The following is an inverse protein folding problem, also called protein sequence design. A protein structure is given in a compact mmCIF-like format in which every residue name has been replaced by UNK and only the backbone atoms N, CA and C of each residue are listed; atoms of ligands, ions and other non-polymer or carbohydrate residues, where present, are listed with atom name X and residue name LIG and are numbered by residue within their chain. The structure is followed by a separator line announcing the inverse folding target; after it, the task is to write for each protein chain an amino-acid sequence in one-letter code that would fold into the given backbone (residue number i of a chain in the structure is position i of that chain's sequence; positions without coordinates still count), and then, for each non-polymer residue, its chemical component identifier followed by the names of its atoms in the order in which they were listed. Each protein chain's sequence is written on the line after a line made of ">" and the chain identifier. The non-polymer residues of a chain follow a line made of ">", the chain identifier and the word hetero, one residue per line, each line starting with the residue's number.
data_IF_991880093646
#
_entry.id   IF_991880093646
#
_cell.length_a   1.000
_cell.length_b   1.000
_cell.length_c   1.000
_cell.angle_alpha   90.00
_cell.angle_beta   90.00
_cell.angle_gamma   90.00
#
_symmetry.space_group_name_H-M   'P 1'
#
loop_
_entity.id
_entity.type
_entity.pdbx_description
1 polymer ?
#
# COMPACT_ATOMS: atom_id res chain seq x y z
N UNK A 1 16.00 19.71 18.26
CA UNK A 1 17.74 18.81 17.32
C UNK A 1 16.33 18.18 16.20
N UNK A 2 16.47 18.16 15.23
CA UNK A 2 15.77 17.17 14.30
C UNK A 2 17.10 15.97 13.92
N UNK A 3 16.43 15.01 14.23
CA UNK A 3 17.57 13.74 14.04
C UNK A 3 16.84 13.36 12.70
N UNK A 4 17.94 13.66 11.82
CA UNK A 4 17.85 13.20 10.22
C UNK A 4 18.32 11.58 10.48
N UNK A 5 17.77 10.83 10.45
CA UNK A 5 18.38 9.34 10.20
C UNK A 5 18.41 9.03 8.48
N UNK A 6 19.59 9.58 8.08
CA UNK A 6 20.09 9.54 6.80
C UNK A 6 20.67 7.76 6.60
N UNK A 7 20.37 7.25 6.01
CA UNK A 7 21.11 5.68 5.57
C UNK A 7 22.19 6.40 4.19
N UNK A 8 23.50 6.45 4.12
CA UNK A 8 24.35 6.88 3.64
C UNK A 8 24.57 4.94 2.65
N UNK A 9 24.16 5.50 1.21
CA UNK A 9 24.15 4.57 -0.04
C UNK A 9 24.61 5.80 -0.69
N UNK A 10 25.89 4.69 -1.45
CA UNK A 10 26.14 6.01 -2.56
C UNK A 10 25.58 6.28 -4.17
N UNK A 11 24.04 6.13 -3.88
CA UNK A 11 23.24 6.84 -4.72
C UNK A 11 22.44 8.43 -4.26
N UNK A 12 22.05 9.26 -5.84
CA UNK A 12 22.00 10.41 -5.43
C UNK A 12 20.09 10.77 -5.15
N UNK A 13 19.57 9.95 -4.29
CA UNK A 13 17.97 9.85 -3.77
C UNK A 13 18.19 9.48 -2.25
N UNK A 14 17.39 10.37 -1.79
CA UNK A 14 17.02 10.32 0.16
C UNK A 14 15.96 8.76 0.09
N UNK A 15 16.48 7.26 0.40
CA UNK A 15 15.98 6.51 0.00
C UNK A 15 14.49 6.47 1.06
N UNK A 16 14.24 6.84 1.67
CA UNK A 16 13.36 6.98 2.90
C UNK A 16 13.28 8.59 3.91
N UNK A 17 12.54 8.75 4.01
CA UNK A 17 11.97 9.76 4.89
C UNK A 17 11.29 9.66 6.60
N UNK A 18 11.51 9.97 7.25
CA UNK A 18 11.33 9.90 8.67
C UNK A 18 11.48 10.91 9.65
N UNK A 19 10.66 11.87 10.29
CA UNK A 19 11.10 12.61 11.49
C UNK A 19 9.95 12.58 12.87
N UNK A 20 11.16 12.31 13.93
CA UNK A 20 10.26 12.04 15.25
C UNK A 20 10.67 13.84 15.85
N UNK A 21 9.62 14.12 16.12
CA UNK A 21 10.25 15.30 16.88
C UNK A 21 11.14 14.75 18.48
N UNK A 22 11.47 15.92 18.67
CA UNK A 22 12.56 15.77 19.89
C UNK A 22 11.50 15.99 21.36
N UNK A 23 10.61 16.67 21.04
CA UNK A 23 9.22 17.48 22.14
C UNK A 23 7.94 16.69 21.47
N UNK A 24 7.53 16.71 22.39
CA UNK A 24 6.19 16.49 22.43
C UNK A 24 5.40 16.39 23.73
N UNK A 25 4.10 16.75 23.84
CA UNK A 25 3.02 16.47 24.95
C UNK A 25 1.75 15.72 24.47
N UNK A 26 1.44 15.12 25.85
CA UNK A 26 0.11 14.45 25.09
C UNK A 26 -0.80 15.63 24.70
N UNK A 27 -1.95 14.45 23.50
CA UNK A 27 -2.94 15.30 23.53
C UNK A 27 -3.94 15.38 24.62
N UNK A 28 -4.87 16.50 24.75
CA UNK A 28 -5.60 16.44 25.94
C UNK A 28 -7.09 15.37 25.33
N UNK A 29 -7.05 14.39 25.71
CA UNK A 29 -8.33 13.39 25.42
C UNK A 29 -9.65 13.88 24.86
N UNK A 30 -10.29 14.84 26.26
CA UNK A 30 -11.51 15.11 26.17
C UNK A 30 -11.85 16.23 25.00
N UNK A 31 -10.44 17.27 24.46
CA UNK A 31 -10.83 17.99 23.62
C UNK A 31 -10.31 17.17 22.14
N UNK A 32 -10.07 16.00 22.27
CA UNK A 32 -10.01 15.35 20.90
C UNK A 32 -11.36 14.56 20.83
N UNK A 33 -11.76 14.14 21.60
CA UNK A 33 -13.14 13.57 21.58
C UNK A 33 -14.46 14.67 21.52
N UNK A 34 -13.99 15.68 22.04
CA UNK A 34 -14.24 16.43 21.03
C UNK A 34 -15.27 17.21 20.28
N UNK A 35 -13.90 17.17 19.67
CA UNK A 35 -13.40 17.82 18.26
C UNK A 35 -13.98 16.11 17.10
N UNK A 36 -13.97 15.21 17.32
CA UNK A 36 -14.17 13.74 16.96
C UNK A 36 -15.67 13.99 16.48
N UNK A 37 -16.44 14.19 18.00
CA UNK A 37 -18.02 14.26 17.90
C UNK A 37 -18.52 15.51 16.97
N UNK A 38 -17.66 16.83 16.94
CA UNK A 38 -18.30 17.93 16.07
C UNK A 38 -17.68 17.63 14.69
N UNK A 39 -16.80 16.45 14.37
CA UNK A 39 -16.48 16.59 13.06
C UNK A 39 -17.69 15.48 12.03
N UNK A 40 -18.23 14.58 13.26
CA UNK A 40 -19.06 13.59 13.07
C UNK A 40 -20.55 14.16 12.25
N UNK A 41 -20.96 14.79 13.60
CA UNK A 41 -22.29 16.09 13.40
C UNK A 41 -22.01 16.52 12.29
N UNK A 42 -20.68 17.29 11.76
CA UNK A 42 -20.87 18.76 10.84
C UNK A 42 -20.50 17.63 9.81
N UNK A 43 -19.90 15.98 8.96
CA UNK A 43 -19.96 15.08 8.17
C UNK A 43 -21.56 14.66 8.52
N UNK A 44 -22.56 14.40 9.22
CA UNK A 44 -23.96 14.12 9.05
C UNK A 44 -24.72 15.08 8.00
N UNK A 45 -24.37 16.70 8.94
CA UNK A 45 -25.38 17.61 8.37
C UNK A 45 -24.95 17.67 6.91
N UNK A 46 -23.19 17.78 6.20
CA UNK A 46 -23.11 18.26 5.32
C UNK A 46 -23.65 17.18 4.07
N UNK A 47 -23.62 15.84 4.58
CA UNK A 47 -23.39 15.21 3.26
C UNK A 47 -24.84 14.00 3.47
N UNK A 48 -25.44 14.83 3.34
CA UNK A 48 -27.51 14.29 3.17
C UNK A 48 -27.30 13.56 1.61
N UNK A 49 -26.66 13.50 0.67
CA UNK A 49 -27.37 12.94 -0.11
C UNK A 49 -25.99 11.00 -0.22
N UNK A 50 -24.80 11.42 -0.44
CA UNK A 50 -24.14 10.37 0.36
C UNK A 50 -24.87 9.38 1.67
N UNK A 51 -25.31 10.15 2.63
CA UNK A 51 -26.06 9.49 3.68
C UNK A 51 -27.27 8.43 2.75
N UNK A 52 -28.24 8.89 2.03
CA UNK A 52 -29.40 9.12 1.74
C UNK A 52 -28.43 7.59 0.64
N UNK A 53 -27.61 7.47 -0.16
CA UNK A 53 -27.08 6.46 -1.29
C UNK A 53 -26.74 5.53 -0.41
N UNK A 54 -25.87 5.59 0.71
CA UNK A 54 -25.75 4.93 1.98
C UNK A 54 -26.55 3.68 2.14
N UNK A 55 -27.75 4.56 2.67
CA UNK A 55 -29.03 3.79 3.17
C UNK A 55 -29.80 3.22 2.09
N UNK A 56 -29.38 3.34 0.93
CA UNK A 56 -29.99 2.53 -0.37
C UNK A 56 -28.91 1.48 -0.90
N UNK A 57 -27.45 1.59 -0.67
CA UNK A 57 -26.50 0.93 -1.12
C UNK A 57 -26.32 -0.98 0.08
N UNK A 58 -26.78 -0.65 1.39
CA UNK A 58 -26.74 -1.24 2.25
C UNK A 58 -27.88 -2.45 2.17
N UNK A 59 -28.92 -1.89 0.97
CA UNK A 59 -29.81 -3.03 0.85
C UNK A 59 -29.58 -3.98 0.32
N UNK A 60 -28.48 -3.84 -0.91
CA UNK A 60 -27.97 -5.15 -1.76
C UNK A 60 -26.42 -4.84 -1.27
N UNK A 61 -25.29 -4.34 -1.36
CA UNK A 61 -24.04 -4.05 -0.64
C UNK A 61 -24.01 -4.29 1.29
N UNK A 62 -23.61 -5.20 1.34
CA UNK A 62 -23.10 -5.53 2.65
C UNK A 62 -22.23 -4.08 2.76
N UNK A 63 -22.21 -4.07 3.82
CA UNK A 63 -21.75 -2.13 4.57
C UNK A 63 -21.55 -1.02 3.56
N UNK A 64 -23.00 -1.40 2.71
CA UNK A 64 -22.44 0.03 1.47
C UNK A 64 -21.59 0.27 1.24
N UNK A 65 -20.71 -0.93 0.77
CA UNK A 65 -18.82 -0.80 0.01
C UNK A 65 -18.65 -1.82 -0.52
N UNK A 66 -18.08 -1.89 -1.54
CA UNK A 66 -17.57 -3.50 -2.43
C UNK A 66 -16.67 -3.85 -1.91
N UNK A 67 -16.13 -2.90 -0.65
CA UNK A 67 -14.80 -3.31 0.02
C UNK A 67 -14.88 -2.85 1.49
N UNK A 68 -14.41 -4.10 2.72
CA UNK A 68 -14.13 -3.29 3.93
C UNK A 68 -13.64 -2.43 4.43
N UNK A 69 -11.94 -1.81 3.22
CA UNK A 69 -11.14 -0.91 3.42
C UNK A 69 -12.33 0.10 2.98
N UNK A 70 -13.38 0.29 2.13
CA UNK A 70 -14.13 1.55 1.91
C UNK A 70 -15.05 1.97 2.78
N UNK A 71 -14.95 1.15 3.76
CA UNK A 71 -16.47 1.44 4.82
C UNK A 71 -15.90 2.11 6.06
N UNK A 72 -16.78 3.27 6.65
CA UNK A 72 -16.09 3.67 7.77
C UNK A 72 -17.18 4.56 8.32
N UNK A 73 -17.39 4.79 9.46
CA UNK A 73 -18.50 5.59 10.15
C UNK A 73 -18.12 7.30 9.70
N UNK A 74 -19.70 7.94 10.12
CA UNK A 74 -20.94 7.44 10.14
C UNK A 74 -21.62 6.40 8.76
N UNK A 75 -20.68 6.65 7.60
CA UNK A 75 -21.09 6.30 6.62
C UNK A 75 -19.64 6.71 5.17
N UNK A 76 -19.63 5.99 4.05
CA UNK A 76 -19.11 6.57 3.20
C UNK A 76 -19.40 7.73 2.43
N UNK A 77 -18.26 8.62 1.96
CA UNK A 77 -18.61 9.28 0.57
C UNK A 77 -19.29 8.43 -0.77
N UNK A 78 -20.06 9.37 -1.35
CA UNK A 78 -20.57 8.49 -2.85
C UNK A 78 -20.07 9.88 -3.89
N UNK A 79 -18.76 9.23 -4.54
CA UNK A 79 -18.08 10.15 -5.44
C UNK A 79 -19.27 9.68 -6.70
N UNK A 80 -19.12 10.66 -7.23
CA UNK A 80 -20.07 10.57 -9.10
C UNK A 80 -18.85 10.89 -10.46
N UNK A 81 -17.83 11.76 -9.97
CA UNK A 81 -16.55 12.32 -11.11
C UNK A 81 -15.18 11.91 -10.39
N UNK A 82 -14.60 12.08 -11.20
CA UNK A 82 -12.86 12.75 -10.80
C UNK A 82 -11.84 13.01 -12.35
N UNK A 83 -11.27 13.88 -11.64
CA UNK A 83 -10.70 14.50 -12.79
C UNK A 83 -9.11 15.09 -12.35
N UNK A 84 -7.95 14.22 -12.49
CA UNK A 84 -6.86 14.88 -12.09
C UNK A 84 -6.68 14.26 -10.79
N UNK A 85 -6.23 15.07 -9.98
CA UNK A 85 -6.21 15.53 -8.11
C UNK A 85 -7.47 15.62 -7.42
N UNK A 86 -8.19 15.46 -8.18
CA UNK A 86 -9.71 15.62 -7.43
C UNK A 86 -10.65 14.69 -7.76
N UNK A 87 -11.57 14.24 -6.76
CA UNK A 87 -13.73 14.10 -6.99
C UNK A 87 -14.23 14.67 -6.83
N UNK A 88 -15.20 14.37 -7.26
CA UNK A 88 -16.07 15.35 -6.85
C UNK A 88 -17.45 14.53 -6.28
N UNK A 89 -18.06 14.42 -4.80
CA UNK A 89 -19.01 13.38 -4.17
C UNK A 89 -20.49 13.91 -4.85
N UNK A 90 -21.86 13.02 -4.48
CA UNK A 90 -22.77 13.43 -4.74
C UNK A 90 -23.52 14.49 -4.15
N UNK A 91 -22.94 15.28 -3.34
CA UNK A 91 -23.21 16.33 -2.56
C UNK A 91 -22.95 17.54 -3.51
N UNK A 92 -21.89 17.42 -4.55
CA UNK A 92 -21.50 18.23 -5.10
C UNK A 92 -20.10 18.77 -5.02
N UNK A 93 -19.72 18.31 -3.99
CA UNK A 93 -17.94 19.19 -2.78
C UNK A 93 -17.04 18.33 -3.91
N UNK A 94 -16.21 19.20 -4.13
CA UNK A 94 -15.02 18.83 -5.30
C UNK A 94 -13.81 18.70 -4.19
N UNK A 95 -13.08 17.31 -3.96
CA UNK A 95 -12.65 17.00 -2.67
C UNK A 95 -10.56 17.13 -3.29
N UNK A 96 -10.04 17.12 -2.60
CA UNK A 96 -8.94 16.96 -3.46
C UNK A 96 -8.52 15.11 -2.77
N UNK A 97 -8.16 14.79 -3.81
CA UNK A 97 -8.19 13.01 -3.77
C UNK A 97 -6.57 12.67 -3.50
N UNK A 98 -6.08 12.77 -2.10
CA UNK A 98 -5.12 11.67 -1.09
C UNK A 98 -5.20 10.41 -1.72
N UNK A 99 -6.10 9.36 -1.65
CA UNK A 99 -6.43 8.23 -1.07
C UNK A 99 -6.03 7.48 -2.76
N UNK A 100 -6.36 8.80 -3.97
CA UNK A 100 -5.44 7.67 -5.31
C UNK A 100 -6.18 6.39 -5.99
N UNK A 101 -7.32 5.84 -5.22
CA UNK A 101 -7.52 4.65 -5.00
C UNK A 101 -6.91 3.72 -4.47
N UNK A 102 -6.29 3.70 -3.28
CA UNK A 102 -4.89 3.27 -2.53
C UNK A 102 -3.74 2.84 -3.10
N UNK A 103 -3.83 4.30 -3.95
CA UNK A 103 -2.36 4.12 -4.75
C UNK A 103 -2.66 3.39 -5.95
N UNK A 104 -3.77 3.12 -6.53
CA UNK A 104 -3.69 2.92 -7.33
C UNK A 104 -3.62 4.08 -8.93
N UNK A 105 -4.39 4.83 -8.79
CA UNK A 105 -4.59 6.06 -9.30
C UNK A 105 -3.14 7.21 -9.39
N UNK A 106 -1.77 6.54 -9.32
CA UNK A 106 -0.97 7.50 -9.78
C UNK A 106 -0.66 8.46 -10.86
N UNK A 107 -1.06 7.98 -12.17
CA UNK A 107 -0.90 8.61 -13.13
C UNK A 107 -1.94 9.81 -13.23
N UNK A 108 -3.13 10.04 -11.95
CA UNK A 108 -3.99 11.05 -11.61
C UNK A 108 -5.93 10.83 -12.26
N UNK A 109 -6.41 10.80 -12.03
CA UNK A 109 -7.94 10.33 -12.62
C UNK A 109 -8.00 11.05 -13.92
N UNK A 110 -8.49 10.18 -15.08
CA UNK A 110 -8.79 10.41 -16.51
C UNK A 110 -7.35 10.96 -16.86
N UNK A 111 -6.19 10.45 -17.03
CA UNK A 111 -4.90 10.64 -17.53
C UNK A 111 -5.32 10.89 -18.97
N UNK A 112 -4.98 11.51 -19.61
CA UNK A 112 -5.18 11.40 -21.42
C UNK A 112 -4.16 11.01 -22.25
N UNK A 113 -3.23 10.43 -21.77
CA UNK A 113 -2.74 9.24 -22.31
C UNK A 113 -3.45 7.57 -22.30
N UNK A 114 -3.99 7.20 -20.73
CA UNK A 114 -4.31 6.16 -20.33
C UNK A 114 -5.82 5.78 -21.12
N UNK A 115 -6.57 7.18 -20.95
CA UNK A 115 -7.78 7.10 -21.83
C UNK A 115 -7.98 7.49 -22.88
N UNK A 116 -6.65 7.78 -23.81
CA UNK A 116 -6.52 7.43 -25.09
C UNK A 116 -6.48 6.13 -26.08
N UNK A 117 -5.33 5.29 -24.81
CA UNK A 117 -5.33 4.17 -25.38
C UNK A 117 -6.09 3.19 -24.58
N UNK A 118 -7.00 3.49 -23.89
CA UNK A 118 -8.05 2.61 -24.01
C UNK A 118 -9.43 2.39 -25.16
N UNK A 119 -9.26 4.10 -25.17
CA UNK A 119 -10.58 4.41 -26.30
C UNK A 119 -9.97 3.45 -27.97
N UNK A 120 -8.73 3.83 -28.04
CA UNK A 120 -8.14 2.86 -29.06
C UNK A 120 -8.34 1.32 -29.29
N UNK A 121 -8.01 0.36 -28.09
CA UNK A 121 -8.14 -0.10 -27.96
C UNK A 121 -9.42 -1.28 -27.81
N UNK A 122 -10.72 -0.60 -27.68
CA UNK A 122 -11.68 -0.71 -27.67
C UNK A 122 -12.20 -0.73 -28.84
N UNK A 123 -11.99 0.04 -29.58
CA UNK A 123 -12.04 -0.13 -31.27
C UNK A 123 -11.60 -1.65 -31.70
N UNK A 124 -10.92 -2.56 -31.27
CA UNK A 124 -10.10 -3.69 -31.24
C UNK A 124 -10.83 -5.11 -30.52
N UNK A 125 -11.40 -4.46 -29.32
CA UNK A 125 -12.26 -6.10 -28.80
C UNK A 125 -11.82 -5.70 -27.15
N UNK A 126 -12.41 -6.14 -26.51
CA UNK A 126 -12.11 -6.19 -25.06
C UNK A 126 -11.43 -7.62 -24.08
N UNK A 127 -11.92 -8.78 -24.93
CA UNK A 127 -11.28 -10.43 -24.16
C UNK A 127 -10.78 -10.84 -25.73
N UNK A 128 -9.85 -11.56 -25.55
CA UNK A 128 -9.68 -12.66 -26.86
C UNK A 128 -8.97 -14.00 -25.59
N UNK A 129 -9.41 -15.06 -26.33
CA UNK A 129 -9.00 -16.72 -25.69
C UNK A 129 -7.63 -16.73 -26.39
N UNK A 130 -7.03 -16.00 -27.02
CA UNK A 130 -5.50 -16.10 -27.59
C UNK A 130 -4.42 -15.20 -27.48
N UNK A 131 -3.10 -15.12 -27.33
CA UNK A 131 -2.30 -14.35 -26.48
C UNK A 131 -2.36 -13.09 -27.62
N UNK A 132 -2.40 -11.69 -27.25
CA UNK A 132 -1.92 -10.72 -28.10
C UNK A 132 -0.72 -10.34 -28.36
N UNK A 133 -0.10 -9.65 -29.30
CA UNK A 133 1.08 -8.23 -29.27
C UNK A 133 0.94 -7.16 -28.20
N UNK A 134 0.13 -6.86 -27.59
CA UNK A 134 -0.45 -6.02 -26.82
C UNK A 134 -0.05 -6.60 -25.34
N UNK A 135 -0.17 -7.75 -25.42
CA UNK A 135 0.23 -8.21 -23.92
C UNK A 135 1.87 -8.75 -23.83
N UNK A 136 2.21 -9.01 -25.05
CA UNK A 136 3.59 -9.24 -25.13
C UNK A 136 4.33 -8.34 -24.79
N UNK A 137 4.11 -7.07 -25.25
CA UNK A 137 4.33 -5.24 -25.15
C UNK A 137 4.22 -5.39 -23.68
N UNK A 138 3.45 -5.35 -23.17
CA UNK A 138 3.06 -5.01 -21.82
C UNK A 138 3.99 -5.82 -20.43
N UNK A 139 4.08 -6.99 -21.25
CA UNK A 139 5.30 -7.77 -20.53
C UNK A 139 6.42 -7.35 -20.31
N UNK A 140 6.99 -6.99 -21.87
CA UNK A 140 8.18 -6.73 -22.22
C UNK A 140 8.75 -5.18 -21.32
N UNK A 141 7.97 -4.46 -20.66
CA UNK A 141 7.42 -3.33 -19.85
C UNK A 141 8.01 -3.43 -18.62
N UNK A 142 7.08 -4.11 -18.25
CA UNK A 142 7.46 -4.56 -16.95
C UNK A 142 8.76 -5.47 -16.74
N UNK A 143 8.72 -6.59 -17.23
CA UNK A 143 9.79 -7.32 -16.70
C UNK A 143 10.99 -6.49 -16.86
N UNK A 144 11.73 -5.20 -18.09
CA UNK A 144 12.66 -4.33 -18.51
C UNK A 144 12.67 -3.40 -16.94
N UNK A 145 11.34 -2.63 -16.51
CA UNK A 145 11.15 -1.94 -15.48
C UNK A 145 11.34 -2.26 -14.09
N UNK A 146 11.17 -3.52 -13.99
CA UNK A 146 11.49 -4.36 -12.60
C UNK A 146 12.38 -5.20 -12.68
N UNK A 147 13.19 -5.17 -13.70
CA UNK A 147 14.47 -6.03 -13.73
C UNK A 147 14.59 -7.63 -13.71
N UNK A 148 12.96 -7.97 -13.89
CA UNK A 148 12.79 -9.53 -13.87
C UNK A 148 12.88 -10.25 -15.56
N UNK A 149 12.80 -11.46 -15.29
CA UNK A 149 12.90 -12.27 -16.71
C UNK A 149 11.63 -12.63 -17.41
N UNK A 150 10.82 -12.96 -16.05
CA UNK A 150 9.37 -13.39 -17.00
C UNK A 150 8.77 -13.32 -16.06
N UNK A 151 7.26 -12.78 -17.05
CA UNK A 151 5.88 -12.57 -15.66
C UNK A 151 4.68 -12.76 -16.18
N UNK A 152 3.70 -13.09 -14.98
CA UNK A 152 2.15 -13.40 -15.75
C UNK A 152 1.67 -12.42 -15.21
N UNK A 153 0.30 -12.43 -15.69
CA UNK A 153 -0.93 -11.66 -15.42
C UNK A 153 -2.24 -11.90 -14.64
N UNK A 154 -2.79 -11.57 -13.66
CA UNK A 154 -4.28 -11.68 -12.47
C UNK A 154 -4.46 -10.09 -12.96
N UNK A 155 -5.70 -10.54 -11.99
CA UNK A 155 -6.59 -9.55 -12.07
C UNK A 155 -6.51 -8.45 -10.54
N UNK A 156 -6.19 -9.39 -9.56
CA UNK A 156 -6.16 -8.61 -8.56
C UNK A 156 -4.47 -9.05 -7.72
N UNK A 157 -4.36 -8.36 -6.84
CA UNK A 157 -3.41 -8.22 -6.17
C UNK A 157 -3.10 -9.94 -5.28
N UNK A 158 -4.69 -9.88 -4.94
CA UNK A 158 -4.30 -11.49 -4.02
C UNK A 158 -4.30 -12.69 -5.21
N UNK A 159 -4.54 -12.65 -6.47
CA UNK A 159 -4.31 -13.45 -7.20
C UNK A 159 -3.18 -13.56 -7.38
N UNK A 160 -2.03 -12.36 -7.75
CA UNK A 160 -1.20 -12.38 -8.26
C UNK A 160 -0.04 -13.14 -6.87
N UNK A 161 -0.15 -12.32 -5.10
CA UNK A 161 0.64 -12.98 -4.46
C UNK A 161 -0.13 -14.71 -3.53
N UNK A 162 -1.20 -14.96 -4.41
CA UNK A 162 -2.03 -16.39 -3.92
C UNK A 162 -1.01 -17.29 -5.62
N UNK A 163 -0.67 -16.84 -6.76
CA UNK A 163 0.09 -17.11 -7.57
C UNK A 163 1.70 -17.25 -7.20
N UNK A 164 2.21 -16.30 -6.79
CA UNK A 164 3.42 -16.43 -6.16
C UNK A 164 3.89 -17.15 -5.27
N UNK A 165 2.94 -17.50 -4.39
CA UNK A 165 2.77 -18.19 -3.11
C UNK A 165 3.02 -20.31 -4.00
N UNK A 166 1.87 -20.24 -4.60
CA UNK A 166 1.97 -21.35 -5.55
C UNK A 166 3.29 -21.95 -6.19
N UNK A 167 3.77 -20.98 -6.72
CA UNK A 167 4.56 -20.71 -7.72
C UNK A 167 6.05 -21.22 -6.36
N UNK A 168 6.36 -20.93 -5.25
CA UNK A 168 7.61 -21.40 -4.74
C UNK A 168 7.14 -22.23 -4.10
N UNK A 169 5.61 -22.86 -3.91
CA UNK A 169 5.80 -24.46 -3.26
C UNK A 169 5.96 -25.56 -4.19
N UNK A 170 5.62 -24.52 -6.02
CA UNK A 170 6.08 -26.01 -6.69
C UNK A 170 7.17 -26.11 -7.10
N UNK A 171 8.18 -24.59 -6.66
CA UNK A 171 9.75 -24.97 -7.29
C UNK A 171 10.62 -25.38 -5.66
N UNK A 172 10.07 -25.49 -4.49
CA UNK A 172 10.53 -26.05 -3.64
C UNK A 172 10.21 -27.42 -2.93
N UNK A 173 8.93 -27.92 -3.80
CA UNK A 173 8.27 -29.37 -3.30
C UNK A 173 7.94 -29.01 -1.79
N UNK A 174 8.22 -28.02 -1.43
CA UNK A 174 7.26 -27.38 0.26
C UNK A 174 6.27 -26.44 0.19
N UNK A 175 5.22 -26.80 1.67
CA UNK A 175 4.11 -25.88 1.62
C UNK A 175 4.18 -25.18 2.53
N UNK A 176 4.96 -24.76 3.49
CA UNK A 176 4.94 -23.51 4.23
C UNK A 176 5.22 -22.20 4.11
N UNK A 177 4.33 -21.28 4.32
CA UNK A 177 4.56 -19.65 4.56
C UNK A 177 4.76 -19.16 5.29
N UNK A 178 6.38 -18.52 5.45
CA UNK A 178 6.29 -17.21 6.77
C UNK A 178 6.20 -15.70 5.69
N UNK A 179 5.31 -14.81 6.66
CA UNK A 179 5.07 -13.75 6.74
C UNK A 179 5.22 -12.82 8.18
N UNK A 180 4.77 -11.29 7.85
CA UNK A 180 5.24 -10.93 8.78
C UNK A 180 3.76 -10.70 9.53
N UNK A 181 4.09 -10.20 10.86
CA UNK A 181 2.96 -9.75 11.88
C UNK A 181 1.99 -8.27 10.95
N UNK A 182 1.34 -7.94 10.82
CA UNK A 182 0.58 -6.67 10.16
C UNK A 182 0.53 -6.59 8.89
N UNK A 183 1.28 -7.27 8.13
CA UNK A 183 1.47 -7.53 6.75
C UNK A 183 0.14 -7.97 5.91
N UNK A 184 -0.40 -7.65 5.02
CA UNK A 184 -1.23 -7.66 4.10
C UNK A 184 -0.56 -8.27 2.72
N UNK A 185 -1.34 -9.03 2.26
CA UNK A 185 -1.27 -9.84 0.91
C UNK A 185 -2.18 -10.15 0.23
N UNK A 186 -3.35 -9.51 0.05
CA UNK A 186 -4.52 -10.13 -0.01
C UNK A 186 -5.29 -11.21 0.35
N UNK A 187 -6.23 -11.48 -0.18
CA UNK A 187 -7.16 -12.24 0.31
C UNK A 187 -7.53 -14.21 0.56
N UNK A 188 -6.11 -14.24 -0.22
CA UNK A 188 -5.06 -15.93 0.30
C UNK A 188 -5.13 -16.08 1.30
N UNK A 189 -5.34 -17.72 1.87
CA UNK A 189 -5.49 -18.48 2.79
C UNK A 189 -4.21 -18.46 3.67
N UNK A 190 -3.25 -18.77 2.67
CA UNK A 190 -2.16 -18.79 3.35
C UNK A 190 -1.19 -17.62 3.63
N UNK A 191 -1.81 -16.37 3.17
CA UNK A 191 -1.23 -15.20 3.28
C UNK A 191 -2.20 -13.99 4.24
N UNK A 192 -3.54 -14.77 4.19
CA UNK A 192 -4.51 -14.01 5.17
C UNK A 192 -4.17 -13.68 7.15
N UNK A 193 -3.44 -14.73 7.50
CA UNK A 193 -3.11 -14.89 8.66
C UNK A 193 -2.49 -13.76 9.02
N UNK A 194 -2.99 -12.75 10.63
CA UNK A 194 -2.39 -12.40 11.44
C UNK A 194 -1.99 -10.88 10.86
N UNK A 195 -3.08 -10.24 9.71
CA UNK A 195 -2.81 -9.34 8.96
C UNK A 195 -3.70 -7.95 9.72
N UNK A 196 -4.41 -8.13 10.67
CA UNK A 196 -4.68 -6.94 11.93
C UNK A 196 -5.60 -7.61 12.83
N UNK A 197 -4.47 -8.72 13.74
CA UNK A 197 -5.00 -9.59 14.34
C UNK A 197 -5.59 -8.45 15.96
N UNK A 198 -6.02 -8.78 16.72
CA UNK A 198 -6.61 -8.05 18.06
C UNK A 198 -5.44 -8.70 19.11
N UNK A 199 -4.75 -7.75 19.82
CA UNK A 199 -3.84 -8.03 20.97
C UNK A 199 -4.04 -9.75 21.88
N UNK A 200 -5.13 -9.56 21.84
CA UNK A 200 -5.48 -10.88 22.78
C UNK A 200 -5.46 -12.35 22.02
N UNK A 201 -5.17 -11.87 20.86
CA UNK A 201 -5.21 -13.32 20.08
C UNK A 201 -3.69 -13.47 19.40
N UNK A 202 -3.04 -12.03 18.90
CA UNK A 202 -1.54 -11.93 18.48
C UNK A 202 -0.71 -12.96 19.30
N UNK A 203 -0.55 -13.70 20.51
CA UNK A 203 0.26 -14.00 21.15
C UNK A 203 1.44 -12.89 21.48
N UNK A 204 3.01 -13.58 21.86
CA UNK A 204 4.06 -12.73 22.32
C UNK A 204 4.33 -12.04 20.86
N UNK A 205 4.90 -10.62 21.37
CA UNK A 205 5.99 -10.78 20.44
C UNK A 205 7.17 -10.52 19.65
N UNK A 206 7.59 -11.94 20.37
CA UNK A 206 8.76 -12.26 19.51
C UNK A 206 8.59 -13.56 18.78
N UNK A 207 7.34 -14.08 19.38
CA UNK A 207 6.51 -15.39 18.62
C UNK A 207 5.16 -15.39 18.50
N UNK A 208 4.19 -14.56 17.48
CA UNK A 208 2.97 -13.90 17.10
C UNK A 208 2.23 -15.00 16.49
N UNK A 209 1.39 -15.50 16.76
CA UNK A 209 0.23 -16.78 16.26
C UNK A 209 -0.10 -16.22 14.85
N UNK A 210 -0.64 -17.59 14.60
CA UNK A 210 -1.12 -17.62 13.11
C UNK A 210 -2.68 -17.34 13.76
N UNK A 211 -3.22 -16.19 13.56
CA UNK A 211 -4.84 -15.68 13.39
C UNK A 211 -5.48 -15.54 12.25
N UNK A 212 -6.54 -15.78 12.12
CA UNK A 212 -7.22 -15.57 11.09
C UNK A 212 -8.86 -15.33 12.15
N UNK A 213 -9.40 -14.15 11.94
CA UNK A 213 -10.72 -14.34 12.94
C UNK A 213 -10.90 -15.06 13.84
N UNK A 214 -12.01 -15.62 13.33
CA UNK A 214 -12.50 -16.93 14.20
C UNK A 214 -12.16 -18.14 13.48
N UNK A 215 -11.62 -17.96 12.21
CA UNK A 215 -11.44 -19.52 11.47
C UNK A 215 -10.06 -19.95 11.78
N UNK A 216 -10.73 -21.18 11.38
CA UNK A 216 -8.96 -21.75 11.18
C UNK A 216 -9.08 -22.24 10.38
N UNK A 217 -7.52 -22.14 9.18
CA UNK A 217 -7.15 -22.36 8.01
C UNK A 217 -5.69 -23.24 7.92
N UNK A 218 -6.40 -24.28 6.53
CA UNK A 218 -5.41 -25.45 6.85
C UNK A 218 -4.55 -25.24 6.20
N UNK A 219 -3.25 -25.56 6.75
CA UNK A 219 -1.87 -24.81 6.08
C UNK A 219 -0.74 -24.48 6.99
N UNK A 220 0.46 -24.93 6.87
CA UNK A 220 1.49 -24.29 7.83
C UNK A 220 1.65 -22.89 7.22
N UNK A 221 1.05 -21.55 8.05
CA UNK A 221 1.82 -20.24 8.31
C UNK A 221 2.73 -19.82 9.30
N UNK A 222 3.38 -19.38 9.56
CA UNK A 222 4.45 -18.84 10.12
C UNK A 222 4.39 -17.46 10.24
N UNK A 223 4.13 -17.05 11.37
CA UNK A 223 3.82 -15.18 11.44
C UNK A 223 5.66 -14.90 11.98
N UNK A 224 6.30 -13.83 11.31
CA UNK A 224 6.97 -13.20 12.34
C UNK A 224 6.62 -11.60 12.78
N UNK A 225 7.83 -10.45 13.47
CA UNK A 225 7.74 -9.54 13.40
C UNK A 225 8.66 -9.16 12.36
N UNK A 226 8.34 -8.01 12.18
CA UNK A 226 8.92 -7.27 11.24
C UNK A 226 10.37 -6.26 11.61
N UNK A 227 11.96 -6.24 11.03
CA UNK A 227 12.47 -5.90 11.96
C UNK A 227 12.95 -6.65 12.80
N UNK A 228 12.80 -7.98 13.02
CA UNK A 228 13.11 -9.20 13.78
C UNK A 228 14.01 -10.11 13.37
N UNK A 229 15.53 -9.93 13.13
CA UNK A 229 15.95 -11.03 12.62
C UNK A 229 16.10 -12.15 13.31
N UNK A 230 16.51 -12.00 14.51
CA UNK A 230 16.38 -13.07 15.32
C UNK A 230 15.32 -14.11 15.49
N UNK A 231 13.89 -13.52 14.89
CA UNK A 231 12.41 -14.24 15.04
C UNK A 231 12.78 -14.74 14.09
N UNK A 232 12.98 -14.34 12.83
CA UNK A 232 13.14 -14.83 11.27
C UNK A 232 14.16 -15.81 11.37
N UNK A 233 15.04 -16.08 11.76
CA UNK A 233 15.98 -16.43 11.50
C UNK A 233 15.56 -18.28 12.57
N UNK A 234 14.94 -17.73 13.76
CA UNK A 234 14.62 -19.37 14.47
C UNK A 234 13.77 -19.78 13.99
N UNK A 235 12.29 -18.98 13.28
CA UNK A 235 11.72 -19.76 12.51
C UNK A 235 12.37 -20.37 11.08
N UNK A 236 12.84 -20.30 10.59
CA UNK A 236 13.91 -21.00 9.22
C UNK A 236 14.92 -21.98 10.30
N UNK A 237 15.58 -21.51 11.51
CA UNK A 237 16.11 -22.79 11.73
C UNK A 237 15.11 -24.19 11.87
N UNK A 238 14.56 -23.94 12.81
CA UNK A 238 13.34 -24.71 12.83
C UNK A 238 12.19 -25.59 11.91
N UNK A 239 12.36 -25.25 10.61
CA UNK A 239 11.26 -25.40 9.93
C UNK A 239 11.64 -25.29 8.41
N UNK A 240 13.13 -24.82 8.08
CA UNK A 240 13.66 -24.95 6.77
C UNK A 240 13.20 -26.19 5.80
N UNK A 241 12.51 -27.25 6.44
CA UNK A 241 12.48 -28.25 5.47
C UNK A 241 11.05 -28.08 4.74
N UNK A 242 9.73 -27.85 5.87
CA UNK A 242 8.59 -26.94 4.92
C UNK A 242 8.24 -25.99 5.13
N UNK A 243 9.19 -24.89 5.19
CA UNK A 243 9.46 -23.66 4.22
C UNK A 243 9.26 -23.45 2.89
N UNK A 244 8.61 -23.02 2.21
CA UNK A 244 8.49 -22.63 0.42
C UNK A 244 8.89 -21.65 0.17
N UNK A 245 8.27 -20.97 1.47
CA UNK A 245 8.42 -19.09 0.97
C UNK A 245 8.71 -18.54 1.72
N UNK A 246 9.02 -16.48 2.32
CA UNK A 246 8.95 -15.81 2.75
C UNK A 246 8.28 -14.80 2.20
N UNK A 247 7.06 -14.22 2.36
CA UNK A 247 6.27 -13.08 1.81
C UNK A 247 6.49 -11.67 2.35
N UNK A 248 6.84 -10.87 2.39
CA UNK A 248 7.04 -9.53 2.59
C UNK A 248 6.55 -8.53 1.91
N UNK A 249 6.18 -7.38 2.12
CA UNK A 249 5.87 -6.03 2.17
C UNK A 249 7.70 -5.18 2.53
N UNK A 250 8.63 -5.16 0.92
CA UNK A 250 9.69 -4.86 1.55
C UNK A 250 9.50 -3.46 2.30
N UNK A 251 8.63 -2.57 2.11
CA UNK A 251 7.67 -1.71 3.33
C UNK A 251 6.86 -1.82 3.80
N UNK A 252 6.17 -1.86 4.64
CA UNK A 252 4.84 -2.21 5.12
C UNK A 252 4.00 -0.56 5.11
N UNK A 253 2.73 -1.28 4.24
CA UNK A 253 2.13 0.27 3.94
C UNK A 253 0.65 -0.26 4.21
N UNK A 254 0.56 -1.02 5.17
CA UNK A 254 -0.85 -1.37 5.47
C UNK A 254 -0.80 -1.04 7.10
N UNK A 255 -0.52 -0.64 7.63
CA UNK A 255 -0.18 -0.10 9.09
C UNK A 255 0.17 0.96 9.03
N UNK A 256 0.26 2.17 8.25
CA UNK A 256 1.32 3.13 8.11
C UNK A 256 2.49 3.11 7.14
N UNK A 257 2.86 3.76 7.26
CA UNK A 257 4.59 3.51 6.52
C UNK A 257 5.44 2.44 7.93
N UNK A 258 5.77 1.24 7.65
CA UNK A 258 6.85 1.02 8.36
C UNK A 258 8.40 0.65 7.56
N UNK A 259 9.29 1.52 7.92
CA UNK A 259 10.40 1.66 7.69
C UNK A 259 11.07 -0.31 7.59
N UNK A 260 12.09 -0.91 6.45
CA UNK A 260 12.95 -1.62 7.11
C UNK A 260 14.07 -0.65 7.87
N UNK A 261 14.85 -1.74 9.07
CA UNK A 261 15.72 -1.05 9.79
C UNK A 261 16.84 -1.38 8.99
N UNK A 262 18.14 -0.67 9.38
CA UNK A 262 19.16 -0.58 7.71
C UNK A 262 19.72 -2.16 8.14
N UNK A 263 20.15 -2.61 7.27
CA UNK A 263 20.54 -3.89 6.93
C UNK A 263 19.57 -5.00 6.95
N UNK A 264 18.35 -5.12 7.24
CA UNK A 264 17.41 -5.82 7.57
C UNK A 264 16.70 -6.50 6.50
N UNK A 265 16.70 -5.91 5.49
CA UNK A 265 16.42 -6.46 4.09
C UNK A 265 17.45 -7.53 3.45
N UNK A 266 18.39 -6.87 3.41
CA UNK A 266 19.96 -7.15 2.98
C UNK A 266 19.94 -9.09 3.94
N UNK A 267 19.61 -8.76 5.16
CA UNK A 267 19.76 -10.20 6.05
C UNK A 267 18.81 -10.92 6.09
N UNK A 268 17.50 -10.43 5.09
CA UNK A 268 16.65 -11.42 4.89
C UNK A 268 16.71 -12.05 4.00
N UNK A 269 17.71 -11.55 2.37
CA UNK A 269 17.91 -12.29 1.69
C UNK A 269 18.81 -13.41 2.03
N UNK A 270 20.03 -12.58 2.84
CA UNK A 270 21.19 -13.74 2.87
C UNK A 270 20.17 -15.66 3.67
N UNK A 271 19.49 -14.74 4.53
CA UNK A 271 18.45 -15.86 5.45
C UNK A 271 17.96 -16.59 4.51
N UNK A 272 17.04 -16.81 3.72
CA UNK A 272 16.86 -16.97 2.53
C UNK A 272 17.05 -18.02 1.69
N UNK A 273 18.71 -17.39 1.23
CA UNK A 273 19.47 -17.76 0.44
C UNK A 273 20.28 -19.29 1.14
N UNK A 274 20.67 -19.13 2.67
CA UNK A 274 21.31 -20.10 3.32
C UNK A 274 20.15 -21.09 3.92
N UNK A 275 19.04 -20.91 4.06
CA UNK A 275 17.68 -21.74 4.01
C UNK A 275 16.78 -22.70 2.85
N UNK A 276 17.48 -21.96 2.07
CA UNK A 276 16.50 -22.42 0.41
C UNK A 276 15.34 -21.72 0.22
N UNK A 277 15.15 -20.83 1.12
CA UNK A 277 13.45 -20.20 0.71
C UNK A 277 13.09 -19.33 -0.09
N UNK A 278 12.31 -19.58 -1.04
CA UNK A 278 12.26 -18.41 -1.58
C UNK A 278 11.25 -16.47 -1.12
N UNK A 279 12.21 -15.80 -1.65
CA UNK A 279 12.26 -14.78 -1.18
C UNK A 279 10.71 -13.88 -2.23
N UNK A 280 9.44 -13.83 -1.46
CA UNK A 280 8.33 -12.84 -2.61
C UNK A 280 8.26 -11.70 -2.01
N UNK A 281 9.04 -10.21 -2.29
CA UNK A 281 8.37 -9.09 -2.39
C UNK A 281 7.23 -8.78 -3.14
N UNK A 282 6.49 -8.11 -1.90
CA UNK A 282 5.06 -7.93 -2.57
C UNK A 282 5.02 -6.22 -2.26
N UNK A 283 5.23 -6.03 -3.84
CA UNK A 283 4.93 -4.60 -4.33
C UNK A 283 3.76 -4.09 -4.90
N UNK A 284 2.77 -4.61 -4.48
CA UNK A 284 1.30 -4.33 -4.75
C UNK A 284 0.63 -3.31 -4.53
N UNK A 285 1.24 -2.48 -3.24
CA UNK A 285 1.51 -0.98 -2.82
C UNK A 285 2.78 -0.49 -2.67
N UNK A 286 3.86 -0.80 -3.03
CA UNK A 286 5.00 0.08 -3.30
C UNK A 286 5.19 0.20 -4.87
N UNK A 287 5.35 -0.86 -5.54
CA UNK A 287 5.18 -0.78 -7.40
C UNK A 287 5.74 0.27 -7.81
N UNK A 288 5.72 0.95 -8.53
CA UNK A 288 5.62 2.78 -9.08
C UNK A 288 5.88 3.76 -8.04
N UNK A 289 5.04 3.35 -6.41
CA UNK A 289 4.74 4.43 -6.39
C UNK A 289 6.19 4.63 -4.89
N UNK A 290 7.04 3.58 -5.18
CA UNK A 290 8.64 3.46 -4.58
C UNK A 290 9.48 4.16 -5.49
N UNK A 291 9.15 4.45 -7.10
CA UNK A 291 10.06 4.80 -8.23
C UNK A 291 9.59 4.10 -9.09
N UNK A 292 10.56 4.65 -9.85
CA UNK A 292 10.41 4.16 -11.14
C UNK A 292 10.59 2.57 -11.45
N UNK A 293 11.79 1.86 -10.45
CA UNK A 293 11.65 0.21 -10.56
C UNK A 293 11.51 -0.34 -9.74
N UNK A 294 10.31 0.11 -8.63
CA UNK A 294 10.40 -0.50 -7.52
C UNK A 294 10.76 -0.34 -6.01
N UNK A 295 10.17 -0.84 -5.59
CA UNK A 295 11.22 -0.80 -3.89
C UNK A 295 12.60 -1.85 -4.19
N UNK A 296 12.16 -3.18 -4.48
CA UNK A 296 13.33 -3.55 -4.36
C UNK A 296 14.36 -2.90 -4.90
N UNK A 297 14.18 -2.73 -6.66
CA UNK A 297 15.13 -1.76 -6.69
C UNK A 297 15.91 -0.54 -6.15
N UNK A 298 15.11 -0.29 -5.10
CA UNK A 298 15.48 1.37 -4.31
C UNK A 298 16.19 0.96 -3.21
N UNK A 299 15.67 -0.23 -3.01
CA UNK A 299 16.45 -0.74 -1.44
C UNK A 299 17.23 -1.24 -1.39
N UNK A 300 17.32 -2.21 -2.82
CA UNK A 300 18.93 -2.53 -3.44
C UNK A 300 19.06 -3.86 -3.25
N UNK A 301 17.47 -4.59 -2.89
CA UNK A 301 17.54 -6.34 -2.48
C UNK A 301 16.30 -6.74 -3.37
N UNK A 302 17.02 -7.57 -4.54
CA UNK A 302 16.15 -8.65 -5.71
C UNK A 302 15.78 -9.76 -4.67
N UNK A 303 14.53 -9.82 -4.90
CA UNK A 303 13.50 -11.44 -4.77
C UNK A 303 13.67 -12.29 -5.46
N UNK A 304 13.51 -13.05 -4.90
CA UNK A 304 12.84 -14.27 -6.44
C UNK A 304 11.88 -14.10 -6.93
N UNK A 305 11.01 -13.48 -6.56
CA UNK A 305 9.73 -13.49 -7.04
C UNK A 305 9.28 -11.89 -6.44
N UNK A 306 8.51 -11.16 -7.42
CA UNK A 306 7.47 -9.96 -7.35
C UNK A 306 6.07 -10.10 -7.54
N UNK A 307 5.33 -9.34 -6.42
CA UNK A 307 3.52 -9.34 -6.52
C UNK A 307 3.81 -7.80 -7.23
N UNK A 308 2.93 -7.60 -8.53
CA UNK A 308 2.60 -5.94 -8.55
C UNK A 308 0.97 -5.97 -9.24
N UNK A 309 0.73 -4.98 -8.81
CA UNK A 309 -0.61 -4.40 -8.97
C UNK A 309 -0.95 -2.68 -8.63
N UNK A 310 -2.03 -2.40 -8.75
CA UNK A 310 -2.42 -0.85 -8.09
C UNK A 310 -1.87 -0.33 -9.20
N UNK A 311 -1.00 0.74 -8.85
CA UNK A 311 0.17 1.78 -9.57
C UNK A 311 0.38 1.65 -11.32
N UNK A 312 0.22 -0.44 -11.55
CA UNK A 312 0.80 -0.27 -13.37
C UNK A 312 -0.56 -0.46 -14.05
N UNK A 313 -1.41 -0.30 -13.19
CA UNK A 313 -3.01 -0.52 -14.01
C UNK A 313 -3.85 0.74 -14.55
N UNK A 314 -3.12 1.88 -13.75
CA UNK A 314 -3.96 3.45 -13.72
C UNK A 314 -5.24 3.41 -13.62
N UNK A 315 -5.87 2.75 -12.43
CA UNK A 315 -7.03 2.35 -12.11
C UNK A 315 -7.86 1.49 -13.06
N UNK A 316 -7.31 0.69 -14.05
CA UNK A 316 -8.03 -0.75 -14.42
C UNK A 316 -7.33 -1.79 -13.40
N UNK A 317 -8.51 -2.99 -13.22
CA UNK A 317 -8.34 -4.12 -12.46
C UNK A 317 -7.24 -5.15 -12.80
N UNK A 318 -5.65 -4.97 -12.59
CA UNK A 318 -4.93 -5.54 -13.30
C UNK A 318 -3.68 -5.73 -11.96
N UNK A 319 -3.03 -6.87 -11.84
CA UNK A 319 -1.32 -7.50 -11.24
C UNK A 319 -1.09 -8.00 -11.78
N UNK A 320 0.20 -8.72 -11.37
CA UNK A 320 1.26 -9.38 -12.40
C UNK A 320 2.06 -10.30 -10.97
N UNK A 321 2.78 -11.24 -11.31
CA UNK A 321 3.71 -12.24 -10.58
C UNK A 321 4.83 -12.15 -11.81
N UNK A 322 5.98 -12.55 -10.58
CA UNK A 322 6.72 -12.56 -11.27
C UNK A 322 8.16 -13.20 -11.00
N UNK A 323 9.64 -13.01 -12.07
CA UNK A 323 10.82 -12.85 -11.19
C UNK A 323 11.88 -13.59 -12.08
N UNK A 324 13.16 -14.29 -11.70
CA UNK A 324 14.00 -14.72 -12.17
C UNK A 324 13.35 -16.44 -12.84
N UNK A 325 13.61 -16.22 -14.56
CA UNK A 325 13.24 -17.72 -14.99
C UNK A 325 13.23 -18.95 -14.56
N UNK A 326 14.14 -19.18 -13.68
CA UNK A 326 14.89 -20.10 -12.51
C UNK A 326 13.01 -20.49 -12.01
N UNK A 327 12.67 -19.65 -11.11
CA UNK A 327 11.50 -19.07 -10.38
C UNK A 327 10.51 -18.99 -10.95
N UNK A 328 10.16 -19.43 -12.18
CA UNK A 328 9.44 -19.06 -13.01
C UNK A 328 8.50 -20.39 -13.24
N UNK A 329 10.00 -21.06 -13.59
CA UNK A 329 9.93 -22.55 -14.58
C UNK A 329 8.79 -23.71 -13.98
N UNK A 330 7.76 -23.38 -12.73
CA UNK A 330 6.97 -24.61 -12.23
C UNK A 330 5.93 -24.38 -13.29
N UNK A 331 5.95 -22.71 -13.86
CA UNK A 331 4.91 -22.56 -14.79
C UNK A 331 4.85 -23.08 -15.97
N UNK A 332 5.98 -22.57 -16.71
CA UNK A 332 6.84 -23.01 -17.97
C UNK A 332 6.82 -24.21 -18.28
N UNK A 333 6.76 -25.20 -17.42
CA UNK A 333 6.85 -26.99 -17.28
C UNK A 333 5.40 -27.47 -16.97
N UNK A 334 4.86 -26.77 -16.65
CA UNK A 334 3.35 -27.00 -16.13
C UNK A 334 2.77 -27.64 -14.51
N UNK A 335 3.89 -27.87 -13.60
CA UNK A 335 4.03 -27.98 -12.36
C UNK A 335 2.94 -26.68 -11.90
N UNK A 336 3.02 -25.55 -12.03
CA UNK A 336 2.20 -24.65 -11.41
C UNK A 336 0.92 -24.44 -12.58
N UNK A 337 0.22 -24.87 -12.83
CA UNK A 337 -0.55 -24.09 -13.87
C UNK A 337 -1.37 -22.95 -13.58
N UNK A 338 -1.37 -21.88 -14.22
CA UNK A 338 -1.43 -20.69 -13.76
C UNK A 338 -2.95 -20.44 -14.88
N UNK A 339 -4.09 -20.56 -14.16
CA UNK A 339 -5.25 -20.20 -14.74
C UNK A 339 -6.16 -19.25 -15.11
N UNK A 340 -7.15 -18.43 -15.78
CA UNK A 340 -7.91 -17.59 -15.39
C UNK A 340 -8.22 -16.81 -16.79
N UNK A 341 -9.72 -16.83 -17.02
CA UNK A 341 -10.38 -16.26 -18.53
C UNK A 341 -9.94 -15.01 -18.53
N UNK A 342 -9.97 -13.96 -17.42
CA UNK A 342 -9.27 -12.45 -17.53
C UNK A 342 -7.80 -12.12 -17.69
N UNK A 343 -7.15 -12.89 -17.01
CA UNK A 343 -5.34 -12.92 -17.33
C UNK A 343 -5.16 -12.47 -18.77
N UNK A 344 -4.06 -11.19 -18.42
CA UNK A 344 -3.26 -10.62 -19.52
C UNK A 344 -4.94 -9.70 -20.40
N UNK A 345 -6.10 -9.52 -19.75
CA UNK A 345 -7.00 -8.73 -20.87
C UNK A 345 -6.88 -7.60 -21.47
N UNK A 346 -6.91 -7.03 -22.94
CA UNK A 346 -6.28 -6.40 -23.61
C UNK A 346 -6.60 -5.10 -22.82
N UNK A 347 -7.55 -4.57 -22.53
CA UNK A 347 -7.89 -3.28 -21.58
C UNK A 347 -6.49 -2.90 -20.52
N UNK A 348 -6.30 -3.95 -19.85
CA UNK A 348 -5.78 -3.81 -18.85
C UNK A 348 -3.98 -3.84 -19.84
N UNK A 349 -3.60 -4.31 -20.35
CA UNK A 349 -2.29 -4.23 -21.13
C UNK A 349 -2.05 -3.35 -21.60
N UNK A 350 -3.28 -2.91 -22.46
CA UNK A 350 -3.22 -1.23 -22.73
C UNK A 350 -2.83 -0.24 -21.41
N UNK A 351 -3.56 -0.33 -21.13
CA UNK A 351 -3.16 0.58 -19.20
C UNK A 351 -1.97 0.41 -19.04
N UNK A 352 -1.68 -0.75 -18.98
CA UNK A 352 0.17 -1.17 -18.70
C UNK A 352 0.78 0.13 -19.03
N UNK A 353 0.53 0.09 -20.58
CA UNK A 353 1.72 0.59 -21.64
C UNK A 353 2.06 1.88 -21.34
N UNK A 354 0.25 2.57 -20.92
CA UNK A 354 0.18 4.02 -20.66
C UNK A 354 0.39 4.50 -19.57
N UNK A 355 0.73 3.64 -18.87
CA UNK A 355 1.25 4.14 -17.61
C UNK A 355 2.95 3.81 -17.50
N UNK A 356 3.42 2.92 -18.26
CA UNK A 356 4.77 2.51 -18.48
C UNK A 356 5.47 4.30 -19.00
N UNK A 357 4.39 4.60 -20.32
CA UNK A 357 4.80 5.75 -20.71
C UNK A 357 4.70 6.55 -20.26
N UNK A 358 3.63 7.15 -19.27
CA UNK A 358 3.96 8.34 -18.44
C UNK A 358 4.43 8.35 -16.93
N UNK A 359 4.89 7.22 -16.26
CA UNK A 359 5.28 7.24 -15.13
C UNK A 359 6.96 7.10 -15.57
N UNK A 360 7.23 8.62 -16.28
CA UNK A 360 8.70 8.40 -16.54
C UNK A 360 9.39 8.70 -15.26
N UNK A 361 10.87 7.96 -14.88
CA UNK A 361 12.13 8.61 -13.60
C UNK A 361 11.69 10.56 -13.35
N UNK A 362 11.86 10.96 -14.13
CA UNK A 362 11.53 12.29 -13.96
C UNK A 362 9.98 12.95 -14.15
N UNK A 363 8.85 12.20 -14.26
CA UNK A 363 7.60 12.46 -13.59
C UNK A 363 7.94 12.00 -12.23
N UNK A 364 8.15 10.98 -12.17
CA UNK A 364 7.66 10.28 -10.17
C UNK A 364 9.13 11.07 -9.21
N UNK A 365 10.34 11.56 -9.93
CA UNK A 365 10.95 12.38 -9.10
C UNK A 365 10.28 13.56 -8.93
N UNK A 366 10.00 14.32 -9.70
CA UNK A 366 8.56 15.42 -9.55
C UNK A 366 7.70 15.27 -8.45
N UNK A 367 6.73 14.36 -8.27
CA UNK A 367 5.53 13.96 -7.70
C UNK A 367 6.59 13.39 -5.88
N UNK A 368 7.33 12.53 -6.18
CA UNK A 368 8.46 12.74 -4.82
C UNK A 368 9.34 13.64 -4.20
N UNK A 369 9.64 14.71 -4.96
CA UNK A 369 9.83 15.77 -4.50
C UNK A 369 8.77 16.96 -3.86
N UNK A 370 7.90 16.67 -4.65
CA UNK A 370 6.66 17.83 -3.67
C UNK A 370 6.12 16.58 -2.20
N UNK A 371 5.75 15.21 -2.24
CA UNK A 371 5.47 14.94 -1.50
C UNK A 371 6.79 14.90 -0.20
N UNK A 372 7.55 14.93 -0.62
CA UNK A 372 9.00 15.52 0.41
C UNK A 372 9.18 16.95 1.48
N UNK A 373 8.29 17.92 0.45
CA UNK A 373 7.69 18.83 0.83
C UNK A 373 6.86 19.08 2.05
N UNK A 374 5.85 18.50 1.43
CA UNK A 374 4.23 17.97 2.24
C UNK A 374 5.25 17.63 3.45
N UNK A 375 5.68 16.34 3.60
CA UNK A 375 6.37 15.75 4.86
C UNK A 375 7.02 16.91 5.35
N UNK A 376 7.75 17.40 5.05
CA UNK A 376 8.74 18.05 5.73
C UNK A 376 8.08 19.37 6.54
N UNK A 377 7.32 20.26 5.89
CA UNK A 377 6.42 21.47 6.55
C UNK A 377 5.53 20.82 7.05
N UNK A 378 4.36 19.48 7.22
CA UNK A 378 3.75 18.70 8.00
C UNK A 378 5.04 18.51 9.51
N UNK A 379 6.49 18.15 9.55
CA UNK A 379 7.02 17.77 10.28
C UNK A 379 7.35 18.98 11.36
N UNK A 380 7.52 19.72 10.53
CA UNK A 380 7.57 21.54 11.11
C UNK A 380 6.62 21.90 11.70
N UNK A 381 5.07 21.74 10.95
CA UNK A 381 3.89 22.14 12.21
C UNK A 381 4.29 20.67 13.05
N UNK A 382 4.35 19.76 13.15
CA UNK A 382 4.29 18.89 14.32
C UNK A 382 5.08 19.22 15.40
N UNK A 383 6.17 19.81 14.99
CA UNK A 383 6.85 20.59 15.93
C UNK A 383 7.31 21.70 16.29
N UNK A 384 6.21 22.97 15.76
CA UNK A 384 5.59 23.70 16.13
C UNK A 384 4.64 23.99 17.27
N UNK A 385 3.95 22.74 16.70
CA UNK A 385 2.47 22.44 18.06
C UNK A 385 3.02 21.52 19.30
N UNK A 386 3.87 21.14 19.13
CA UNK A 386 4.91 19.89 20.02
C UNK A 386 3.44 18.44 19.62
N UNK A 387 2.73 18.24 18.65
CA UNK A 387 2.63 17.21 18.92
C UNK A 387 2.76 16.07 19.05
N UNK A 388 2.38 14.55 19.55
CA UNK A 388 2.84 13.57 19.56
C UNK A 388 2.59 12.67 18.60
N UNK A 389 3.01 13.28 17.49
CA UNK A 389 3.20 12.68 16.28
C UNK A 389 4.56 12.56 15.36
N UNK A 390 4.31 11.38 14.48
CA UNK A 390 5.92 11.93 13.36
C UNK A 390 5.00 12.01 12.02
N UNK A 391 5.92 12.31 11.01
CA UNK A 391 6.08 12.22 9.12
C UNK A 391 6.69 11.11 9.47
N UNK A 392 6.23 9.90 8.19
CA UNK A 392 7.05 9.21 7.64
C UNK A 392 7.02 9.02 5.72
N UNK A 393 7.72 8.80 5.18
CA UNK A 393 7.22 8.54 3.84
C UNK A 393 8.22 7.94 3.10
N UNK A 394 7.86 7.05 1.73
CA UNK A 394 8.28 6.30 0.89
C UNK A 394 7.98 6.61 -0.59
N UNK A 395 9.04 7.06 -1.37
CA UNK A 395 8.80 7.68 -3.07
C UNK A 395 7.46 8.74 -2.42
N UNK A 396 6.63 8.54 -3.82
CA UNK A 396 5.45 9.51 -3.81
C UNK A 396 4.06 8.69 -2.66
N UNK A 397 4.46 8.47 -1.46
CA UNK A 397 4.06 8.38 -0.34
C UNK A 397 4.23 9.09 0.87
N UNK A 398 3.29 9.29 1.71
CA UNK A 398 3.59 9.58 2.89
C UNK A 398 2.59 9.63 4.18
N UNK A 399 2.51 9.62 5.56
CA UNK A 399 1.60 9.71 6.28
C UNK A 399 2.40 10.06 7.58
N UNK A 400 1.18 10.90 8.40
CA UNK A 400 1.22 11.07 9.96
C UNK A 400 0.74 9.45 10.62
N UNK A 401 1.76 10.12 11.55
CA UNK A 401 1.38 8.69 12.51
C UNK A 401 1.68 8.98 14.15
N UNK A 402 0.26 9.02 14.56
CA UNK A 402 0.03 9.62 15.87
C UNK A 402 0.70 8.88 16.71
N UNK A 403 2.14 8.86 17.16
CA UNK A 403 2.86 8.49 18.15
C UNK A 403 4.19 9.25 18.34
N UNK A 404 4.55 9.86 19.43
CA UNK A 404 6.42 10.48 19.99
C UNK A 404 7.03 9.37 19.38
N UNK A 405 6.72 8.17 19.17
CA UNK A 405 8.12 6.80 19.08
C UNK A 405 7.79 6.67 17.44
N UNK A 406 8.99 6.21 16.80
CA UNK A 406 9.19 5.51 15.47
C UNK A 406 8.74 4.20 15.67
N UNK A 407 7.28 3.97 14.62
CA UNK A 407 6.75 2.10 14.12
C UNK A 407 7.97 1.70 13.88
N UNK A 408 8.07 0.36 14.18
CA UNK A 408 8.70 -0.28 13.29
C UNK A 408 8.26 -1.56 13.58
N UNK A 409 7.60 -2.01 13.83
CA UNK A 409 6.23 -3.44 13.83
C UNK A 409 4.77 -3.29 14.31
N UNK A 410 3.96 -4.05 13.80
CA UNK A 410 2.84 -4.43 14.32
C UNK A 410 2.48 -3.66 15.73
N UNK A 411 3.25 -4.05 16.66
CA UNK A 411 2.79 -3.72 18.18
C UNK A 411 2.88 -2.31 18.61
N UNK A 412 4.23 -1.69 17.85
CA UNK A 412 4.27 -0.04 17.70
C UNK A 412 2.98 0.20 17.38
N UNK A 413 2.72 -0.14 16.28
CA UNK A 413 1.51 0.77 15.11
C UNK A 413 0.28 0.26 15.80
N UNK A 414 -0.02 -0.62 17.05
CA UNK A 414 -0.99 -0.51 17.72
C UNK A 414 -1.12 0.00 18.98
N UNK A 415 -0.12 0.48 19.38
CA UNK A 415 0.28 1.70 20.58
C UNK A 415 -0.05 3.01 20.17
N UNK A 416 -0.04 3.17 18.91
CA UNK A 416 -0.66 4.65 18.14
C UNK A 416 -1.62 5.37 18.76
N UNK A 417 -2.03 6.58 18.86
CA UNK A 417 -3.16 7.32 19.32
C UNK A 417 -4.12 7.17 18.21
N UNK A 418 -5.44 6.12 18.08
CA UNK A 418 -6.39 5.74 17.09
C UNK A 418 -7.35 7.05 17.26
N UNK A 419 -7.49 7.43 18.14
CA UNK A 419 -8.54 8.51 18.41
C UNK A 419 -7.89 9.69 17.70
N UNK A 420 -6.88 10.43 17.83
CA UNK A 420 -6.40 11.25 16.94
C UNK A 420 -6.23 11.41 15.47
N UNK A 421 -5.97 9.80 14.80
CA UNK A 421 -5.84 9.70 13.89
C UNK A 421 -7.60 9.81 12.89
N UNK A 422 -8.35 9.21 14.02
CA UNK A 422 -9.95 9.08 13.05
C UNK A 422 -10.21 10.28 13.45
N UNK A 423 -9.94 10.96 14.13
CA UNK A 423 -10.05 12.63 14.54
C UNK A 423 -9.94 13.19 13.17
N UNK A 424 -8.44 13.25 13.02
CA UNK A 424 -7.73 13.84 11.11
C UNK A 424 -8.49 13.33 10.45
N UNK A 425 -8.70 12.24 10.33
CA UNK A 425 -9.71 12.03 8.68
C UNK A 425 -10.92 12.25 8.72
N UNK A 426 -11.39 12.58 9.74
CA UNK A 426 -13.17 13.16 9.71
C UNK A 426 -13.11 14.68 9.11
N UNK A 427 -11.69 15.43 10.15
CA UNK A 427 -11.16 16.61 10.01
C UNK A 427 -10.74 16.87 8.34
N UNK A 428 -10.22 16.47 8.16
CA UNK A 428 -9.79 16.44 6.79
C UNK A 428 -10.68 15.98 5.77
N UNK A 429 -11.92 15.11 5.20
CA UNK A 429 -13.15 14.99 5.08
C UNK A 429 -14.18 15.82 4.91
N UNK A 430 -13.99 16.90 6.00
CA UNK A 430 -14.89 17.84 6.10
C UNK A 430 -14.33 19.06 5.57
N UNK A 431 -13.09 19.20 5.24
CA UNK A 431 -12.28 20.15 5.00
C UNK A 431 -12.09 20.22 3.36
N UNK A 432 -12.63 18.96 2.46
CA UNK A 432 -12.48 18.91 1.02
C UNK A 432 -11.10 17.92 0.83
N UNK A 433 -10.63 17.46 1.86
CA UNK A 433 -9.26 16.20 1.42
C UNK A 433 -9.93 14.61 1.52
N UNK A 434 -9.70 14.10 0.86
CA UNK A 434 -10.48 12.64 0.31
C UNK A 434 -8.69 11.97 1.18
N UNK A 435 -9.01 11.46 2.17
CA UNK A 435 -7.81 10.28 2.45
C UNK A 435 -7.86 8.99 2.17
N UNK A 436 -7.57 8.00 2.50
CA UNK A 436 -7.93 6.78 2.25
C UNK A 436 -8.72 6.48 3.82
N UNK A 437 -10.10 5.78 3.65
CA UNK A 437 -10.41 5.07 4.49
C UNK A 437 -9.71 4.12 5.48
N UNK A 438 -9.66 4.32 6.86
CA UNK A 438 -8.77 3.72 7.68
C UNK A 438 -7.71 4.38 7.97
N UNK A 439 -7.60 4.09 9.67
CA UNK A 439 -6.54 5.02 10.31
C UNK A 439 -5.05 4.96 9.89
N UNK A 440 -4.74 3.82 9.32
CA UNK A 440 -3.37 3.39 8.81
C UNK A 440 -2.96 3.55 7.33
N UNK A 441 -3.82 4.21 7.03
CA UNK A 441 -3.40 4.48 5.11
C UNK A 441 -2.36 5.70 5.36
N UNK A 442 -2.16 5.75 4.00
CA UNK A 442 -1.03 6.61 3.31
C UNK A 442 -1.70 7.53 2.67
N UNK A 443 -1.05 9.08 2.39
CA UNK A 443 -1.38 9.34 1.21
C UNK A 443 -0.33 9.36 -0.37
N UNK A 444 -1.11 9.83 -1.19
CA UNK A 444 -0.31 9.56 -2.32
C UNK A 444 -0.15 10.74 -3.25
N UNK A 445 1.08 11.36 -3.30
CA UNK A 445 0.83 12.58 -4.05
C UNK A 445 1.21 12.30 -5.36
N UNK A 446 0.00 11.50 -6.59
CA UNK A 446 0.41 11.38 -7.88
C UNK A 446 0.91 12.48 -8.93
N UNK A 447 0.86 12.23 -10.19
CA UNK A 447 2.02 12.63 -11.09
C UNK A 447 0.97 14.39 -11.59
N UNK A 448 -0.63 14.36 -11.16
CA UNK A 448 -1.55 15.21 -11.33
C UNK A 448 -1.68 16.02 -10.31
N UNK A 449 -0.97 16.06 -9.40
CA UNK A 449 -1.07 17.06 -7.79
C UNK A 449 0.17 17.67 -8.21
N UNK A 450 -0.26 19.10 -8.01
CA UNK A 450 1.43 20.28 -7.72
C UNK A 450 1.62 20.88 -6.66
N UNK A 451 1.72 21.71 -6.68
CA UNK A 451 1.95 22.72 -5.01
C UNK A 451 1.03 23.21 -4.78
N UNK A 452 0.27 23.77 -5.55
CA UNK A 452 -1.38 24.17 -4.56
C UNK A 452 -1.84 23.01 -4.17
N UNK A 453 -1.87 21.89 -4.87
CA UNK A 453 -2.73 20.79 -3.93
C UNK A 453 -1.65 20.21 -2.51
N UNK A 454 -0.47 20.64 -2.53
CA UNK A 454 0.70 20.34 -1.42
C UNK A 454 0.31 21.27 -0.38
N UNK A 455 0.26 22.72 -0.92
CA UNK A 455 0.26 23.95 0.13
C UNK A 455 -1.70 23.99 0.87
N UNK A 456 -2.41 23.26 0.21
CA UNK A 456 -3.87 23.03 0.64
C UNK A 456 -3.80 21.89 1.93
N UNK A 457 -3.23 21.18 1.17
CA UNK A 457 -3.03 19.56 2.39
C UNK A 457 -2.29 20.15 3.44
N UNK A 458 -1.38 21.24 3.90
CA UNK A 458 -0.55 21.09 4.73
C UNK A 458 -0.95 22.39 5.53
N UNK A 459 -1.54 23.28 4.52
CA UNK A 459 -2.50 24.66 5.35
C UNK A 459 -4.11 23.43 6.56
N UNK A 460 -4.65 22.92 5.89
CA UNK A 460 -5.44 21.96 6.35
C UNK A 460 -4.99 21.49 8.11
N UNK A 461 -3.95 20.52 7.89
CA UNK A 461 -3.19 19.87 9.04
C UNK A 461 -2.81 21.18 10.04
N UNK A 462 -2.38 22.08 9.44
CA UNK A 462 -1.99 23.60 10.39
C UNK A 462 -3.24 24.03 11.19
N UNK A 463 -4.21 23.91 10.54
CA UNK A 463 -5.87 24.55 10.97
C UNK A 463 -6.07 23.10 12.37
N UNK A 464 -5.51 22.23 11.66
CA UNK A 464 -5.98 20.67 12.87
C UNK A 464 -5.40 20.72 13.68
N UNK A 465 -3.28 21.06 13.76
CA UNK A 465 -2.70 21.35 14.52
C UNK A 465 -2.92 22.52 15.96
N UNK A 466 -3.45 23.29 14.73
CA UNK A 466 -4.27 24.50 16.37
C UNK A 466 -5.33 23.92 16.97
N UNK A 467 -6.53 23.83 16.67
CA UNK A 467 -7.65 23.26 16.92
C UNK A 467 -6.84 21.85 18.14
N UNK A 468 -6.18 21.16 17.69
CA UNK A 468 -5.11 20.13 18.83
C UNK A 468 -4.92 20.99 20.19
N UNK A 469 -4.35 21.77 19.81
CA UNK A 469 -3.75 22.33 20.74
C UNK A 469 -4.46 23.73 21.76
N UNK A 470 -5.84 24.10 21.24
CA UNK A 470 -5.89 25.41 21.83
C UNK A 470 -5.33 26.68 21.32
#
# INVERSE_FOLDING_TARGET
>A
MIVQIRMKTQTHHPQTFRVVPTHSNPLDSTRVETLLQQQIDLYKTRLLSSGLEYQLAIQNIPLGAHSSFQSFEPFPISVVSALGAWVTDVDGRKMLDLSMGFGSMLVGHLNPEVISELKTTLDIGTLYTAPSPISRDAAERLCRRFGIDQIRFTNSGTESTMYAVRTARAYTGKEGVVKVEGGYHGSGDAVMVSTKPSLDKAGPAEAPNSVIGNASIPGESYVVPFNNLPALEKVFSEHAKTIACFIVEPVLENIGIVLPDEGYLEAVRALCDQYKIVLIFDEVKTGLTAGPQGAAQRLGVIPDLICLAKSIGGGVPLAAFGGKSEFMKPVTDGRMPHLGTFNGHILAMAAVRAVDKVCTPEALEKAESLNMQALKRISEIIAEYELPAHTVGFGVKGCVTWSDKPVRNYRDYKATDFLAAETSFLWALNHGIMTPPGLDEQWLISLAHGQAEVDFMVNDFKELAKYLRG
#
